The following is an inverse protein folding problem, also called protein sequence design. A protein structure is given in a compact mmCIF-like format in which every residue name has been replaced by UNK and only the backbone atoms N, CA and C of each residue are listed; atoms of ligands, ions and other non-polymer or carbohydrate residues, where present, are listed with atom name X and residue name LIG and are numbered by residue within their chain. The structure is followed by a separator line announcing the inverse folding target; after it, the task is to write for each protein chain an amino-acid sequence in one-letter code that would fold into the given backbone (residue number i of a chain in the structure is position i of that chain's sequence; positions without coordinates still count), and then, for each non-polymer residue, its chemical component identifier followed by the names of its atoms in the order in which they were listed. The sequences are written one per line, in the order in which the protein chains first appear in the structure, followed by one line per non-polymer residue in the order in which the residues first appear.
data_IF_995483070659
#
_entry.id   IF_995483070659
#
_cell.length_a   1.000
_cell.length_b   1.000
_cell.length_c   1.000
_cell.angle_alpha   90.00
_cell.angle_beta   90.00
_cell.angle_gamma   90.00
#
_symmetry.space_group_name_H-M   'P 1'
#
loop_
_entity.id
_entity.type
_entity.pdbx_description
1 polymer ?
#
# COMPACT_ATOMS: atom_id res chain seq x y z
N UNK A 1 -30.05 20.70 -9.82
CA UNK A 1 -29.68 19.68 -9.96
C UNK A 1 -27.96 19.15 -8.86
N UNK A 2 -28.06 19.35 -8.11
CA UNK A 2 -26.53 18.96 -7.38
C UNK A 2 -25.63 19.90 -7.16
N UNK A 3 -25.73 20.82 -6.27
CA UNK A 3 -24.54 21.38 -5.19
C UNK A 3 -24.80 20.68 -4.10
N UNK A 4 -23.57 19.89 -3.57
CA UNK A 4 -23.42 19.69 -2.69
C UNK A 4 -22.03 19.90 -2.02
N UNK A 5 -21.30 20.63 -1.98
CA UNK A 5 -19.88 21.17 -0.77
C UNK A 5 -20.94 20.11 0.38
N UNK A 6 -19.85 19.77 0.98
CA UNK A 6 -19.81 19.47 2.60
C UNK A 6 -18.32 18.47 2.80
N UNK A 7 -16.73 19.24 3.18
CA UNK A 7 -16.45 18.98 4.05
C UNK A 7 -16.08 17.56 4.24
N UNK A 8 -14.78 17.34 4.56
CA UNK A 8 -14.13 16.06 4.70
C UNK A 8 -14.56 14.93 5.97
N UNK A 9 -14.34 13.94 5.65
CA UNK A 9 -14.74 13.03 6.67
C UNK A 9 -13.35 13.01 7.01
N UNK A 10 -12.86 13.06 7.92
CA UNK A 10 -12.04 12.34 9.10
C UNK A 10 -12.45 10.80 8.85
N UNK A 11 -11.92 9.85 7.99
CA UNK A 11 -11.92 8.52 8.37
C UNK A 11 -10.77 8.06 9.25
N UNK A 12 -11.82 8.01 10.34
CA UNK A 12 -11.40 7.65 11.49
C UNK A 12 -10.85 6.47 11.73
N UNK A 13 -9.85 5.69 12.76
CA UNK A 13 -8.73 4.60 12.99
C UNK A 13 -9.05 3.85 13.45
N UNK A 14 -10.14 2.64 12.87
CA UNK A 14 -10.72 1.70 13.16
C UNK A 14 -9.53 0.84 14.08
N UNK A 15 -9.42 0.23 15.18
CA UNK A 15 -8.77 -0.72 16.17
C UNK A 15 -9.29 -2.28 16.56
N UNK A 16 -9.18 -3.22 15.61
CA UNK A 16 -9.87 -4.49 15.74
C UNK A 16 -10.07 -5.17 17.16
N UNK A 17 -11.45 -5.19 17.56
CA UNK A 17 -11.26 -5.99 19.01
C UNK A 17 -11.80 -7.16 19.23
N UNK A 18 -11.22 -7.87 20.09
CA UNK A 18 -11.34 -9.39 20.10
C UNK A 18 -12.00 -9.36 21.52
N UNK A 19 -13.13 -10.30 22.08
CA UNK A 19 -14.07 -10.30 23.11
C UNK A 19 -13.37 -11.98 22.79
N UNK A 20 -12.79 -12.75 23.91
CA UNK A 20 -12.62 -13.97 24.04
C UNK A 20 -13.28 -14.62 25.69
N UNK A 21 -14.37 -15.53 25.31
CA UNK A 21 -15.16 -16.26 26.19
C UNK A 21 -15.45 -17.78 25.82
N UNK A 22 -14.02 -18.27 26.77
CA UNK A 22 -14.10 -19.49 26.83
C UNK A 22 -14.94 -20.13 27.66
N UNK A 23 -16.23 -19.52 28.14
CA UNK A 23 -16.67 -19.58 28.89
C UNK A 23 -18.70 -19.76 28.51
N UNK A 24 -18.51 -19.03 27.45
CA UNK A 24 -19.60 -19.03 27.37
C UNK A 24 -20.64 -18.29 27.86
N UNK A 25 -20.14 -17.14 28.66
CA UNK A 25 -20.96 -16.47 29.53
C UNK A 25 -21.76 -15.20 28.90
N UNK A 26 -21.01 -15.26 27.44
CA UNK A 26 -22.21 -13.97 26.50
C UNK A 26 -23.13 -14.62 25.52
N UNK A 27 -22.90 -16.12 25.51
CA UNK A 27 -23.58 -16.80 24.40
C UNK A 27 -25.34 -16.42 24.74
N UNK A 28 -25.79 -15.25 25.50
CA UNK A 28 -27.47 -14.78 25.00
C UNK A 28 -27.13 -13.49 24.46
N UNK A 29 -25.86 -12.79 24.10
CA UNK A 29 -25.85 -12.22 23.19
C UNK A 29 -25.21 -12.07 21.62
N UNK A 30 -25.83 -12.02 20.93
CA UNK A 30 -25.88 -11.23 19.47
C UNK A 30 -25.32 -10.67 19.38
N UNK A 31 -24.11 -10.27 19.23
CA UNK A 31 -23.23 -9.11 18.61
C UNK A 31 -23.11 -9.30 17.61
N UNK A 32 -24.02 -8.52 16.70
CA UNK A 32 -24.14 -8.15 15.40
C UNK A 32 -23.00 -7.46 14.97
N UNK A 33 -22.00 -7.61 14.72
CA UNK A 33 -20.45 -6.88 14.28
C UNK A 33 -20.81 -6.74 13.02
N UNK A 34 -21.04 -5.30 11.81
CA UNK A 34 -21.29 -5.55 11.13
C UNK A 34 -19.72 -5.30 10.26
N UNK A 35 -19.24 -6.59 9.47
CA UNK A 35 -17.83 -6.13 9.48
C UNK A 35 -17.41 -4.82 8.28
N UNK A 36 -18.34 -4.36 7.56
CA UNK A 36 -18.19 -2.79 7.01
C UNK A 36 -18.17 -1.49 8.18
N UNK A 37 -19.03 -1.75 8.96
CA UNK A 37 -19.49 -0.47 10.00
C UNK A 37 -18.58 -0.20 10.70
N UNK A 38 -17.96 0.83 11.43
CA UNK A 38 -16.91 1.06 12.34
C UNK A 38 -17.84 1.52 13.73
N UNK A 39 -17.88 0.61 15.08
CA UNK A 39 -18.33 0.57 16.06
C UNK A 39 -18.05 1.78 16.47
N UNK A 40 -19.23 2.62 16.60
CA UNK A 40 -19.14 3.80 17.58
C UNK A 40 -18.69 3.50 18.69
N UNK A 41 -18.15 4.53 19.42
CA UNK A 41 -17.40 4.22 21.13
C UNK A 41 -18.29 4.11 22.22
N UNK A 42 -19.89 4.74 21.26
CA UNK A 42 -20.82 4.74 23.10
C UNK A 42 -21.07 2.78 23.09
N UNK A 43 -21.34 2.56 21.74
CA UNK A 43 -21.62 1.66 21.87
C UNK A 43 -20.90 0.32 22.33
N UNK A 44 -19.86 0.50 21.90
CA UNK A 44 -18.58 -0.28 22.86
C UNK A 44 -18.56 -0.13 24.14
N UNK A 45 -18.57 0.84 24.71
CA UNK A 45 -18.69 1.25 26.21
C UNK A 45 -20.21 0.67 27.19
N UNK A 46 -20.86 0.70 26.37
CA UNK A 46 -22.12 -0.03 27.07
C UNK A 46 -21.75 -1.56 26.91
N UNK A 47 -21.02 -1.99 26.08
CA UNK A 47 -20.37 -3.52 25.92
C UNK A 47 -19.43 -3.91 26.79
N UNK A 48 -18.70 -3.12 26.97
CA UNK A 48 -17.80 -2.99 28.13
C UNK A 48 -18.27 -2.77 29.96
N UNK A 49 -19.45 -2.32 29.93
CA UNK A 49 -20.13 -2.78 31.13
C UNK A 49 -21.08 -3.83 31.05
N UNK A 50 -21.38 -4.27 29.96
CA UNK A 50 -22.12 -5.65 30.30
C UNK A 50 -20.66 -6.82 30.78
N UNK A 51 -19.70 -6.58 30.20
CA UNK A 51 -18.47 -7.64 30.52
C UNK A 51 -18.19 -7.65 31.90
N UNK A 52 -18.28 -6.35 32.45
CA UNK A 52 -17.91 -6.05 33.71
C UNK A 52 -19.31 -6.83 34.71
N UNK A 53 -20.37 -6.61 34.35
CA UNK A 53 -21.18 -6.80 34.58
C UNK A 53 -21.67 -8.56 35.22
N UNK A 54 -20.82 -9.36 33.90
CA UNK A 54 -21.45 -10.34 34.06
C UNK A 54 -19.64 -11.54 33.73
N UNK A 55 -18.93 -10.74 34.26
CA UNK A 55 -17.81 -11.30 34.65
C UNK A 55 -17.26 -10.71 36.33
N UNK A 56 -16.60 -11.97 36.52
CA UNK A 56 -16.10 -12.06 37.88
C UNK A 56 -14.34 -10.96 37.37
N UNK A 57 -13.40 -11.75 36.70
CA UNK A 57 -12.13 -10.83 36.29
C UNK A 57 -12.46 -10.94 35.29
N UNK A 58 -11.57 -9.50 34.81
CA UNK A 58 -11.61 -9.36 32.85
C UNK A 58 -9.57 -9.37 32.72
N UNK A 59 -9.54 -9.78 31.38
CA UNK A 59 -7.71 -9.70 31.30
C UNK A 59 -7.96 -8.61 30.37
N UNK A 60 -7.40 -7.95 29.60
CA UNK A 60 -6.92 -7.04 28.62
C UNK A 60 -5.46 -7.46 27.74
N UNK A 61 -5.74 -7.72 27.10
CA UNK A 61 -4.33 -7.57 26.17
C UNK A 61 -4.07 -6.79 24.96
N UNK A 62 -2.99 -5.94 25.29
CA UNK A 62 -2.95 -5.22 24.66
C UNK A 62 -1.89 -4.89 23.27
N UNK A 63 -1.82 -4.97 22.14
CA UNK A 63 -0.46 -4.80 21.33
C UNK A 63 -0.14 -3.76 20.90
N UNK A 64 1.05 -3.00 20.47
CA UNK A 64 1.73 -1.79 20.27
C UNK A 64 0.76 -1.40 18.85
N UNK A 65 0.93 -2.64 17.73
CA UNK A 65 0.24 -2.24 16.64
C UNK A 65 -0.51 -3.42 15.78
N UNK A 66 -2.19 -3.27 15.59
CA UNK A 66 -2.56 -4.57 15.45
C UNK A 66 -3.76 -3.74 14.01
N UNK A 67 -4.30 -4.53 12.86
CA UNK A 67 -4.48 -4.47 11.92
C UNK A 67 -5.90 -5.40 11.43
N UNK A 68 -6.86 -5.02 10.87
CA UNK A 68 -7.86 -5.99 10.55
C UNK A 68 -6.57 -6.89 9.14
N UNK A 69 -5.84 -6.52 8.68
CA UNK A 69 -4.90 -7.33 8.26
C UNK A 69 -4.08 -8.24 8.66
N UNK A 70 -3.68 -7.81 9.69
CA UNK A 70 -2.98 -8.93 10.04
C UNK A 70 -3.24 -10.25 10.69
N UNK A 71 -4.80 -10.23 10.84
CA UNK A 71 -5.76 -11.24 11.31
C UNK A 71 -5.99 -11.97 9.66
N UNK A 72 -6.16 -11.53 8.74
CA UNK A 72 -6.12 -11.67 7.61
C UNK A 72 -5.40 -12.99 6.91
N UNK A 73 -3.83 -12.46 7.33
CA UNK A 73 -2.73 -12.82 6.77
C UNK A 73 -2.41 -14.39 7.00
N UNK A 74 -1.99 -14.72 6.34
CA UNK A 74 -1.49 -16.54 6.26
C UNK A 74 -0.09 -17.27 5.65
N UNK A 75 0.76 -17.06 6.52
CA UNK A 75 2.29 -17.68 5.73
C UNK A 75 1.84 -18.84 5.32
N UNK A 76 3.25 -19.56 5.54
CA UNK A 76 3.56 -21.75 4.93
C UNK A 76 2.97 -22.14 6.04
N UNK A 77 3.45 -21.53 7.30
CA UNK A 77 2.91 -22.15 8.82
C UNK A 77 1.35 -22.06 8.97
N UNK A 78 0.59 -21.50 8.47
CA UNK A 78 -0.62 -21.04 8.44
C UNK A 78 -1.63 -19.54 8.98
N UNK A 79 -2.50 -19.24 9.73
CA UNK A 79 -2.66 -18.21 10.45
C UNK A 79 -1.50 -18.09 11.69
N UNK A 80 -1.06 -17.02 11.56
CA UNK A 80 -0.47 -16.91 13.40
C UNK A 80 -1.28 -17.04 14.60
N UNK A 81 -2.29 -16.57 14.11
CA UNK A 81 -3.45 -16.78 15.77
C UNK A 81 -4.00 -17.71 15.80
N UNK A 82 -3.52 -18.89 15.98
CA UNK A 82 -3.55 -20.58 15.88
C UNK A 82 -4.66 -20.47 16.79
N UNK A 83 -5.24 -19.95 18.15
CA UNK A 83 -5.54 -20.30 19.20
C UNK A 83 -6.47 -19.73 19.27
N UNK A 84 -6.57 -18.27 19.12
CA UNK A 84 -7.81 -17.50 18.49
C UNK A 84 -8.47 -17.80 17.54
N UNK A 85 -8.03 -18.24 16.51
CA UNK A 85 -8.94 -18.98 14.95
C UNK A 85 -9.79 -20.37 15.37
N UNK A 86 -8.91 -21.12 16.38
CA UNK A 86 -9.53 -22.26 16.76
C UNK A 86 -10.76 -22.18 17.82
N UNK A 87 -10.39 -21.03 18.54
CA UNK A 87 -11.52 -20.30 19.68
C UNK A 87 -12.88 -19.89 18.77
N UNK A 88 -12.70 -19.16 17.51
CA UNK A 88 -13.69 -18.37 16.61
C UNK A 88 -14.36 -19.64 16.01
N UNK A 89 -13.86 -20.43 15.06
CA UNK A 89 -14.51 -22.05 14.79
C UNK A 89 -15.94 -22.52 16.19
N UNK A 90 -15.29 -22.45 17.27
CA UNK A 90 -15.96 -22.80 18.41
C UNK A 90 -17.10 -21.75 19.07
N UNK A 91 -16.81 -20.89 18.40
CA UNK A 91 -17.97 -19.39 18.78
C UNK A 91 -17.74 -18.90 20.22
N UNK A 92 -16.67 -18.96 20.68
CA UNK A 92 -16.34 -19.12 21.86
C UNK A 92 -15.99 -17.36 22.03
N UNK A 93 -15.32 -16.70 21.12
CA UNK A 93 -14.59 -15.09 20.32
C UNK A 93 -15.37 -14.57 19.75
N UNK A 94 -15.54 -13.36 19.91
CA UNK A 94 -16.14 -11.97 19.09
C UNK A 94 -15.33 -11.36 19.24
N UNK A 95 -15.04 -11.30 17.04
CA UNK A 95 -14.52 -10.30 16.21
C UNK A 95 -15.22 -9.20 16.43
N UNK A 96 -14.94 -8.23 16.64
CA UNK A 96 -15.25 -6.56 16.37
C UNK A 96 -14.57 -6.13 14.98
N UNK A 97 -14.67 -5.67 13.94
CA UNK A 97 -13.43 -5.62 13.15
C UNK A 97 -13.04 -4.04 12.88
N UNK A 98 -13.54 -3.27 13.58
CA UNK A 98 -13.54 -2.02 13.51
C UNK A 98 -13.92 -0.94 14.81
N UNK A 99 -13.20 -0.74 15.50
CA UNK A 99 -13.76 0.14 16.65
C UNK A 99 -12.92 1.08 17.13
N UNK A 100 -13.67 2.43 17.31
CA UNK A 100 -13.13 3.88 17.39
C UNK A 100 -12.15 4.39 18.42
N UNK A 101 -10.74 3.87 18.79
CA UNK A 101 -9.85 4.23 19.82
C UNK A 101 -10.26 3.37 21.15
N UNK A 102 -10.16 2.04 21.07
CA UNK A 102 -10.90 0.63 22.10
C UNK A 102 -9.88 1.56 23.30
N UNK A 103 -8.36 1.20 22.82
CA UNK A 103 -7.05 1.50 23.96
C UNK A 103 -7.82 2.65 25.29
N UNK A 104 -8.14 3.63 24.26
CA UNK A 104 -8.28 4.87 25.48
C UNK A 104 -9.47 4.88 26.26
N UNK A 105 -11.03 4.12 25.88
CA UNK A 105 -11.50 3.96 26.43
C UNK A 105 -11.70 3.10 27.40
N UNK A 106 -11.19 1.86 27.29
CA UNK A 106 -10.53 0.94 28.45
C UNK A 106 -10.01 1.47 29.14
N UNK A 107 -8.64 2.26 29.07
CA UNK A 107 -8.08 2.86 30.04
C UNK A 107 -8.74 4.30 30.50
N UNK A 108 -10.58 4.42 30.38
CA UNK A 108 -10.99 5.87 31.41
C UNK A 108 -11.67 4.39 32.11
N UNK A 109 -12.41 3.66 31.58
CA UNK A 109 -13.37 2.62 32.63
C UNK A 109 -12.38 1.74 33.38
N UNK A 110 -11.43 1.04 33.03
CA UNK A 110 -10.26 0.39 33.77
C UNK A 110 -9.24 0.82 33.77
N UNK A 111 -8.99 2.09 35.34
CA UNK A 111 -7.84 2.85 35.65
C UNK A 111 -6.63 1.66 35.91
N UNK A 112 -6.00 2.21 35.12
CA UNK A 112 -4.76 1.43 34.37
C UNK A 112 -3.43 1.70 36.55
N UNK A 113 -3.70 0.66 37.63
CA UNK A 113 -2.71 0.90 38.53
C UNK A 113 -1.58 -0.03 38.45
N UNK A 114 -0.26 0.48 38.77
CA UNK A 114 0.65 0.26 38.62
C UNK A 114 1.09 -1.47 38.76
N UNK A 115 -0.12 -2.26 39.83
CA UNK A 115 0.16 -3.87 40.20
C UNK A 115 -0.60 -4.36 39.40
N UNK A 116 -1.52 -3.82 38.38
CA UNK A 116 -2.47 -4.30 37.29
C UNK A 116 -1.82 -4.27 35.65
N UNK A 117 -0.94 -4.02 35.55
CA UNK A 117 -0.29 -3.55 34.37
C UNK A 117 0.66 -4.65 34.70
N UNK A 118 0.55 -5.66 33.62
CA UNK A 118 2.21 -6.84 33.26
C UNK A 118 2.76 -6.20 31.70
N UNK A 119 4.14 -6.72 31.63
CA UNK A 119 4.86 -6.42 30.49
C UNK A 119 5.65 -7.61 30.44
N UNK A 120 4.46 -9.09 29.19
CA UNK A 120 5.28 -10.14 29.15
C UNK A 120 6.31 -9.85 28.10
N UNK A 121 7.10 -10.53 28.21
CA UNK A 121 8.42 -10.94 27.09
C UNK A 121 8.21 -11.97 26.88
N UNK A 122 8.68 -12.79 27.64
CA UNK A 122 7.93 -14.46 27.64
C UNK A 122 7.48 -15.43 29.19
N UNK A 123 6.77 -16.35 28.58
CA UNK A 123 6.12 -17.07 29.48
C UNK A 123 6.72 -17.90 30.86
N UNK A 124 6.96 -16.88 31.63
CA UNK A 124 7.17 -17.52 33.02
C UNK A 124 5.86 -17.16 34.22
N UNK A 125 5.13 -17.86 34.72
CA UNK A 125 4.42 -17.71 35.57
C UNK A 125 3.96 -16.37 36.16
N UNK A 126 2.87 -15.56 35.39
CA UNK A 126 2.77 -14.17 35.70
C UNK A 126 2.45 -14.13 37.54
N UNK A 127 3.55 -13.74 38.12
CA UNK A 127 3.03 -13.07 39.30
C UNK A 127 1.70 -12.20 39.55
N UNK A 128 0.46 -13.13 39.53
CA UNK A 128 -0.77 -12.28 39.37
C UNK A 128 -0.93 -12.13 40.88
N UNK A 129 -1.28 -10.92 41.79
CA UNK A 129 -1.71 -11.18 42.75
C UNK A 129 -3.53 -10.69 42.66
N UNK A 130 -4.12 -12.00 43.61
CA UNK A 130 -5.41 -12.71 43.29
C UNK A 130 -6.36 -11.12 43.68
N UNK A 131 -6.05 -9.89 43.86
CA UNK A 131 -6.77 -8.85 44.92
C UNK A 131 -6.90 -7.91 43.37
N UNK A 132 -7.17 -8.01 42.50
CA UNK A 132 -7.56 -7.48 41.34
C UNK A 132 -8.43 -7.70 40.57
N UNK A 133 -9.77 -7.10 40.13
CA UNK A 133 -10.76 -7.46 39.31
C UNK A 133 -10.67 -7.12 37.77
N UNK A 134 -9.54 -6.71 37.22
CA UNK A 134 -9.02 -6.64 35.93
C UNK A 134 -7.50 -6.60 35.90
N UNK A 135 -6.79 -7.01 34.93
CA UNK A 135 -5.42 -7.24 34.41
C UNK A 135 -5.13 -6.52 32.97
N UNK A 136 -4.12 -5.54 32.65
CA UNK A 136 -3.53 -5.34 31.71
C UNK A 136 -2.23 -6.15 31.41
N UNK A 137 -2.60 -7.09 30.19
CA UNK A 137 -1.08 -7.54 29.84
C UNK A 137 -0.67 -7.07 28.52
N UNK A 138 0.65 -6.45 28.15
CA UNK A 138 1.09 -6.02 27.25
C UNK A 138 2.63 -6.63 26.93
N UNK A 139 2.05 -6.80 25.72
CA UNK A 139 3.23 -7.25 24.53
C UNK A 139 4.38 -6.91 24.62
N UNK A 140 5.76 -7.22 25.35
CA UNK A 140 7.14 -6.98 24.50
C UNK A 140 8.06 -7.25 23.61
N UNK A 141 8.38 -6.72 22.58
CA UNK A 141 9.01 -6.82 21.23
C UNK A 141 10.14 -7.19 21.78
N UNK A 142 10.57 -8.77 21.18
CA UNK A 142 11.82 -8.95 21.00
C UNK A 142 12.60 -8.90 19.66
N UNK A 143 14.12 -8.74 20.23
CA UNK A 143 14.93 -7.82 18.87
C UNK A 143 15.18 -9.36 17.72
N UNK A 144 14.96 -9.05 16.31
CA UNK A 144 15.05 -9.66 15.43
C UNK A 144 14.20 -10.59 14.73
N UNK A 145 12.27 -10.40 15.10
CA UNK A 145 11.56 -11.34 14.93
C UNK A 145 10.87 -10.96 13.59
N UNK A 146 10.31 -11.67 12.90
CA UNK A 146 9.33 -11.16 12.10
C UNK A 146 8.11 -10.44 12.56
N UNK A 147 7.39 -9.67 11.82
CA UNK A 147 6.00 -9.46 12.35
C UNK A 147 4.98 -11.08 12.80
N UNK A 148 5.06 -11.48 11.55
CA UNK A 148 4.71 -12.52 11.93
C UNK A 148 4.78 -13.61 12.86
N UNK A 149 5.91 -13.82 12.95
CA UNK A 149 6.77 -15.04 14.29
C UNK A 149 5.91 -14.05 15.18
N UNK A 150 6.15 -13.05 15.77
CA UNK A 150 6.02 -12.18 16.85
C UNK A 150 4.51 -12.20 16.75
N UNK A 151 3.59 -12.15 16.26
CA UNK A 151 1.85 -12.41 16.24
C UNK A 151 1.35 -13.58 16.80
N UNK A 152 2.78 -15.01 16.56
CA UNK A 152 2.10 -15.82 17.00
C UNK A 152 2.31 -16.00 18.17
N UNK A 153 3.94 -16.15 18.77
CA UNK A 153 4.07 -15.89 20.47
C UNK A 153 3.20 -15.06 21.04
N UNK A 154 2.79 -14.00 20.31
CA UNK A 154 1.75 -13.14 21.57
C UNK A 154 0.45 -14.07 21.34
N UNK A 155 -0.13 -14.76 20.26
CA UNK A 155 -0.99 -15.70 20.81
C UNK A 155 -0.75 -17.12 21.44
N UNK A 156 0.48 -17.43 21.55
CA UNK A 156 0.71 -18.41 22.64
C UNK A 156 0.80 -17.94 24.42
N UNK A 157 1.30 -16.71 24.07
CA UNK A 157 1.13 -15.86 25.50
C UNK A 157 -0.17 -15.77 26.37
N UNK A 158 -1.09 -15.15 25.00
CA UNK A 158 -2.52 -14.96 25.58
C UNK A 158 -3.75 -16.10 25.89
N UNK A 159 -2.72 -17.41 25.39
CA UNK A 159 -3.80 -18.74 25.91
C UNK A 159 -3.30 -18.94 27.07
N UNK A 160 -1.88 -19.27 27.18
CA UNK A 160 -1.08 -19.15 28.73
C UNK A 160 -1.93 -18.32 29.68
N UNK A 161 -1.54 -17.61 29.51
CA UNK A 161 -2.33 -16.25 30.31
C UNK A 161 -3.82 -16.72 30.87
N UNK A 162 -4.81 -17.02 30.16
CA UNK A 162 -6.13 -16.83 30.11
C UNK A 162 -6.14 -18.27 30.94
N UNK A 163 -5.18 -19.56 30.39
CA UNK A 163 -5.46 -20.52 31.72
C UNK A 163 -5.25 -20.70 32.49
N UNK A 164 -4.07 -20.13 32.79
CA UNK A 164 -3.35 -19.52 34.33
C UNK A 164 -4.52 -19.09 34.95
N UNK A 165 -5.26 -17.75 34.79
CA UNK A 165 -6.33 -16.89 35.20
C UNK A 165 -7.26 -18.12 35.59
N UNK A 166 -7.70 -18.73 34.74
CA UNK A 166 -8.91 -19.49 34.65
C UNK A 166 -8.84 -20.33 35.80
N UNK A 167 -7.50 -21.21 35.74
CA UNK A 167 -7.40 -22.03 37.21
C UNK A 167 -7.59 -21.78 37.79
N UNK A 168 -6.58 -20.62 38.16
CA UNK A 168 -6.55 -19.93 39.26
C UNK A 168 -7.84 -19.61 40.72
N UNK A 169 -9.34 -19.11 39.53
CA UNK A 169 -10.23 -18.33 39.72
C UNK A 169 -11.27 -19.31 39.55
N UNK A 170 -11.34 -19.75 38.42
CA UNK A 170 -12.52 -21.19 38.35
C UNK A 170 -13.67 -20.54 36.92
N UNK A 171 -14.62 -20.23 38.06
CA UNK A 171 -15.56 -19.72 36.00
C UNK A 171 -15.57 -17.93 36.35
N UNK A 172 -15.71 -17.16 35.40
CA UNK A 172 -16.11 -15.79 35.19
C UNK A 172 -15.02 -14.90 34.57
N UNK A 173 -14.14 -15.25 34.23
CA UNK A 173 -12.92 -14.63 32.98
C UNK A 173 -13.54 -14.05 31.96
N UNK A 174 -12.72 -13.00 31.63
CA UNK A 174 -13.33 -12.82 30.27
C UNK A 174 -12.18 -12.36 29.93
N UNK A 175 -11.49 -11.77 28.33
CA UNK A 175 -10.04 -11.45 27.83
C UNK A 175 -10.90 -10.13 27.25
N UNK A 176 -10.01 -9.49 27.01
CA UNK A 176 -10.25 -8.03 25.27
C UNK A 176 -8.48 -8.51 25.40
N UNK A 177 -8.90 -8.49 23.41
CA UNK A 177 -7.95 -8.01 22.75
C UNK A 177 -7.81 -7.38 21.84
N UNK A 178 -6.68 -6.02 22.05
CA UNK A 178 -6.79 -5.35 21.10
C UNK A 178 -5.20 -4.54 21.12
N UNK A 179 -5.17 -3.50 20.52
CA UNK A 179 -4.17 -2.51 20.07
C UNK A 179 -3.82 -0.94 20.63
N UNK A 180 -2.94 -0.66 20.60
CA UNK A 180 -2.82 1.19 20.78
C UNK A 180 -2.96 1.63 19.29
N UNK A 181 -2.53 1.60 18.58
CA UNK A 181 -2.48 2.23 17.41
C UNK A 181 -2.81 1.39 16.13
N UNK A 182 -3.68 1.32 14.96
CA UNK A 182 -3.58 1.06 13.77
C UNK A 182 -2.49 1.24 12.75
N UNK A 183 -1.96 0.46 11.92
CA UNK A 183 -0.54 0.67 11.48
C UNK A 183 -0.86 1.39 10.37
N UNK A 184 -2.51 1.02 9.50
CA UNK A 184 -2.70 1.42 8.30
C UNK A 184 -3.29 3.21 8.38
N UNK A 185 -2.96 3.41 9.47
CA UNK A 185 -3.44 5.01 9.76
C UNK A 185 -2.33 5.82 9.29
N UNK A 186 -0.86 5.37 10.16
CA UNK A 186 0.23 5.98 10.33
C UNK A 186 0.38 6.31 8.74
N UNK A 187 -0.06 5.55 7.52
CA UNK A 187 -0.54 5.38 6.31
C UNK A 187 -1.32 6.51 5.43
N UNK A 188 -2.03 6.81 5.94
CA UNK A 188 -2.89 8.25 5.59
C UNK A 188 -2.50 9.82 5.20
N UNK A 189 -1.49 9.34 3.83
CA UNK A 189 -1.28 10.44 3.07
C UNK A 189 -2.69 11.23 2.58
N UNK A 190 -2.75 12.26 3.29
CA UNK A 190 -4.05 12.90 2.93
C UNK A 190 -3.89 13.43 1.79
N UNK A 191 -4.75 13.16 1.04
CA UNK A 191 -4.70 13.39 -0.54
C UNK A 191 -4.40 15.03 -0.78
N UNK A 192 -3.77 15.71 -0.49
CA UNK A 192 -3.43 17.04 -1.12
C UNK A 192 -2.81 16.71 -2.43
N UNK A 193 -3.31 17.03 -3.63
CA UNK A 193 -2.36 17.28 -5.59
C UNK A 193 -1.11 17.27 -4.30
N UNK A 194 -0.42 15.94 -4.92
CA UNK A 194 1.22 15.85 -5.09
C UNK A 194 1.94 16.90 -5.58
N UNK A 195 1.79 18.18 -4.89
CA UNK A 195 2.95 19.56 -4.98
C UNK A 195 3.74 18.78 -3.84
N UNK A 196 4.47 17.81 -4.01
CA UNK A 196 6.01 17.37 -3.04
C UNK A 196 6.23 19.22 -2.43
N UNK A 197 5.98 19.24 -1.53
CA UNK A 197 6.60 20.60 -0.76
C UNK A 197 7.77 19.23 0.33
N UNK A 198 9.14 20.26 -0.47
CA UNK A 198 10.00 19.90 0.27
C UNK A 198 9.92 19.72 1.76
N UNK A 199 10.37 18.56 2.03
CA UNK A 199 11.12 18.12 3.64
C UNK A 199 12.37 17.59 3.60
N UNK A 200 13.46 17.21 4.12
CA UNK A 200 14.20 16.63 4.85
C UNK A 200 15.48 16.12 3.41
N UNK A 201 16.58 16.97 3.06
CA UNK A 201 17.59 16.74 1.92
C UNK A 201 18.50 15.42 2.68
N UNK A 202 18.75 14.65 1.18
CA UNK A 202 20.11 14.33 0.95
C UNK A 202 19.75 14.02 -0.60
N UNK A 203 18.96 14.65 -1.20
CA UNK A 203 19.15 14.15 -2.29
C UNK A 203 19.93 15.34 -2.95
N UNK A 204 20.93 14.76 -4.53
CA UNK A 204 21.85 15.70 -5.17
C UNK A 204 21.39 15.98 -6.37
N UNK A 205 20.62 17.18 -6.69
CA UNK A 205 20.33 17.45 -8.31
C UNK A 205 21.76 18.24 -8.59
N UNK A 206 22.11 17.24 -10.09
CA UNK A 206 23.24 17.76 -10.93
C UNK A 206 22.60 18.13 -11.77
N UNK A 207 23.02 19.53 -12.94
CA UNK A 207 22.53 20.02 -13.77
C UNK A 207 24.00 20.07 -14.84
N UNK A 208 23.46 19.74 -16.01
CA UNK A 208 24.63 19.63 -16.60
C UNK A 208 23.98 20.30 -18.28
N UNK A 209 24.97 20.26 -18.94
CA UNK A 209 25.02 20.95 -20.84
C UNK A 209 23.65 20.13 -21.51
N UNK A 210 24.01 18.53 -21.21
CA UNK A 210 23.09 17.53 -21.78
C UNK A 210 21.84 16.98 -20.81
N UNK A 211 21.08 17.37 -19.77
CA UNK A 211 20.40 17.00 -18.64
C UNK A 211 20.71 17.67 -17.83
N UNK A 212 19.04 17.27 -16.12
CA UNK A 212 18.82 17.65 -15.36
C UNK A 212 18.96 15.65 -14.77
N UNK A 213 19.99 15.36 -13.67
CA UNK A 213 19.59 14.29 -12.95
C UNK A 213 19.53 14.68 -11.43
N UNK A 214 18.35 14.40 -10.74
CA UNK A 214 18.68 14.17 -9.61
C UNK A 214 18.52 12.97 -8.76
N UNK A 215 19.37 12.44 -8.06
CA UNK A 215 19.72 11.12 -7.49
C UNK A 215 19.31 11.44 -5.46
N UNK A 216 18.61 9.87 -5.36
CA UNK A 216 18.72 9.51 -3.77
C UNK A 216 18.66 8.87 -3.23
N UNK A 217 19.23 8.59 -2.59
CA UNK A 217 19.65 6.88 -1.61
C UNK A 217 20.51 6.40 -2.73
N UNK A 218 21.65 6.85 -3.00
CA UNK A 218 22.78 5.93 -3.88
C UNK A 218 23.25 5.16 -2.83
N UNK A 219 23.83 3.85 -3.19
CA UNK A 219 24.35 3.14 -1.79
C UNK A 219 25.19 1.92 -2.59
N UNK A 220 25.96 1.45 -2.50
CA UNK A 220 27.21 0.11 -2.51
C UNK A 220 26.89 -0.61 -1.46
N UNK A 221 26.78 -2.21 -1.72
CA UNK A 221 26.22 -3.19 -1.27
C UNK A 221 27.62 -3.91 -0.30
N UNK A 222 28.72 -3.65 -0.99
CA UNK A 222 30.07 -3.77 -0.31
C UNK A 222 30.16 -3.51 1.39
N UNK A 223 30.83 -4.37 2.08
CA UNK A 223 31.19 -4.42 3.68
C UNK A 223 31.14 -3.22 4.43
N UNK A 224 31.22 -2.14 3.47
CA UNK A 224 31.48 -0.91 3.88
C UNK A 224 30.10 0.22 3.49
N UNK A 225 29.38 0.40 4.09
CA UNK A 225 28.42 1.56 4.65
C UNK A 225 28.99 3.15 4.19
N UNK A 226 29.19 3.53 2.87
CA UNK A 226 29.78 4.69 2.19
C UNK A 226 28.65 5.86 2.49
N UNK A 227 28.53 5.94 3.52
CA UNK A 227 27.09 7.05 3.60
C UNK A 227 28.41 8.33 2.51
N UNK A 228 27.73 8.82 1.37
CA UNK A 228 28.50 9.97 0.63
C UNK A 228 29.08 11.00 1.47
N UNK A 229 30.08 11.45 1.64
CA UNK A 229 31.13 11.77 2.28
C UNK A 229 30.78 13.66 1.63
N UNK A 230 30.80 13.37 -0.24
CA UNK A 230 30.93 14.24 -0.90
C UNK A 230 29.68 13.90 -2.01
N UNK A 231 29.35 15.95 -2.88
CA UNK A 231 28.35 15.68 -3.62
C UNK A 231 29.19 15.03 -4.76
N UNK A 232 28.42 14.16 -5.63
CA UNK A 232 28.74 13.81 -6.88
C UNK A 232 28.56 15.02 -7.99
N UNK A 233 29.85 14.90 -8.93
CA UNK A 233 29.94 16.02 -10.12
C UNK A 233 30.07 15.14 -11.23
N UNK A 234 29.65 16.09 -12.25
CA UNK A 234 29.80 15.31 -13.54
C UNK A 234 30.91 15.24 -13.83
N UNK A 235 31.18 14.32 -14.41
CA UNK A 235 32.92 14.02 -15.03
C UNK A 235 32.94 14.46 -16.52
N UNK A 236 31.94 13.81 -17.51
CA UNK A 236 31.70 13.90 -18.49
C UNK A 236 30.52 14.10 -19.54
N UNK A 237 30.68 14.66 -20.26
CA UNK A 237 29.77 14.59 -20.84
C UNK A 237 29.63 14.24 -22.39
N UNK A 238 28.87 13.72 -23.73
CA UNK A 238 29.09 13.82 -24.86
C UNK A 238 27.97 13.43 -25.86
N UNK A 239 27.85 14.31 -26.83
CA UNK A 239 26.63 14.11 -27.36
C UNK A 239 27.08 13.42 -28.93
N UNK A 240 26.60 12.66 -29.33
CA UNK A 240 27.03 11.75 -30.34
C UNK A 240 26.11 12.60 -31.74
N UNK A 241 26.58 13.11 -32.57
CA UNK A 241 25.03 13.77 -33.54
C UNK A 241 24.86 12.79 -34.05
N UNK A 242 25.29 11.93 -34.88
CA UNK A 242 25.35 11.05 -35.62
C UNK A 242 24.08 10.11 -35.94
N UNK A 243 24.48 9.63 -34.35
CA UNK A 243 23.60 8.36 -33.78
C UNK A 243 22.21 9.16 -32.71
N UNK A 244 22.51 10.39 -32.39
CA UNK A 244 21.80 11.25 -31.72
C UNK A 244 21.34 10.74 -30.49
N UNK A 245 22.50 10.67 -30.00
CA UNK A 245 22.88 9.97 -28.50
C UNK A 245 23.54 10.73 -27.63
N UNK A 246 23.19 10.57 -26.51
CA UNK A 246 24.02 11.57 -25.11
C UNK A 246 24.09 10.52 -23.93
N UNK A 247 25.22 10.29 -23.49
CA UNK A 247 25.57 10.11 -22.29
C UNK A 247 26.14 11.38 -21.31
N UNK A 248 25.90 11.59 -20.14
CA UNK A 248 26.02 11.91 -18.74
C UNK A 248 27.39 10.72 -18.06
N UNK A 249 28.53 11.41 -17.83
CA UNK A 249 28.55 10.24 -16.68
C UNK A 249 29.16 10.96 -15.52
N UNK A 250 28.28 11.03 -14.15
CA UNK A 250 28.75 10.98 -13.25
C UNK A 250 29.24 10.17 -12.28
N UNK A 251 30.25 11.38 -11.53
CA UNK A 251 31.68 10.55 -11.07
C UNK A 251 30.99 10.54 -9.66
N UNK A 252 31.16 9.31 -9.25
CA UNK A 252 31.52 9.19 -7.46
C UNK A 252 32.76 8.64 -7.20
N UNK A 253 32.97 8.85 -5.72
CA UNK A 253 34.08 8.42 -5.25
C UNK A 253 35.10 6.86 -5.60
N UNK A 254 34.28 5.92 -6.01
CA UNK A 254 34.93 5.07 -6.45
C UNK A 254 34.54 4.28 -7.36
N UNK A 255 33.29 4.48 -8.22
CA UNK A 255 32.85 4.56 -9.47
C UNK A 255 32.16 5.55 -10.19
N UNK A 256 32.26 5.69 -11.81
CA UNK A 256 31.40 6.52 -12.04
C UNK A 256 30.12 6.14 -12.68
N UNK A 257 28.64 6.53 -12.79
CA UNK A 257 27.65 6.55 -13.80
C UNK A 257 27.40 6.84 -14.73
N UNK A 258 27.19 5.99 -15.68
CA UNK A 258 27.15 6.25 -17.45
C UNK A 258 25.26 6.61 -17.47
N UNK A 259 25.03 7.74 -17.90
CA UNK A 259 23.35 7.63 -18.26
C UNK A 259 23.13 7.61 -19.59
N UNK A 260 22.88 6.78 -20.14
CA UNK A 260 22.51 6.49 -22.19
C UNK A 260 21.39 7.03 -22.50
N UNK A 261 21.13 8.38 -23.14
CA UNK A 261 20.39 8.35 -23.71
C UNK A 261 19.96 8.59 -25.21
N UNK A 262 19.15 8.34 -25.52
CA UNK A 262 18.65 8.33 -27.10
C UNK A 262 17.67 9.59 -27.63
N UNK A 263 17.88 10.43 -28.34
CA UNK A 263 16.79 11.58 -28.67
C UNK A 263 15.79 10.91 -30.26
N UNK A 264 15.08 10.95 -29.73
CA UNK A 264 14.27 11.01 -30.75
C UNK A 264 13.49 12.54 -31.11
N UNK A 265 12.84 12.72 -32.61
CA UNK A 265 11.96 13.88 -32.61
C UNK A 265 11.31 14.69 -31.94
N UNK A 266 10.00 13.65 -30.86
CA UNK A 266 9.38 14.49 -29.77
C UNK A 266 9.10 13.90 -28.20
N UNK A 267 9.88 12.85 -27.71
CA UNK A 267 10.71 12.54 -26.60
C UNK A 267 11.96 11.59 -26.72
N UNK A 268 12.11 11.82 -25.66
CA UNK A 268 13.77 10.68 -25.32
C UNK A 268 14.00 9.63 -24.66
N UNK A 269 14.31 8.94 -24.48
CA UNK A 269 14.79 7.38 -23.92
C UNK A 269 16.09 7.45 -23.29
N UNK A 270 15.41 6.65 -22.15
CA UNK A 270 16.72 6.47 -20.91
C UNK A 270 16.96 5.02 -21.65
N UNK A 271 18.35 4.29 -22.09
CA UNK A 271 18.43 3.32 -22.97
C UNK A 271 18.81 2.11 -21.45
N UNK A 272 20.27 2.90 -20.78
CA UNK A 272 20.69 2.06 -19.80
C UNK A 272 21.29 2.89 -18.89
N UNK A 273 21.49 2.49 -17.86
CA UNK A 273 22.63 3.33 -16.65
C UNK A 273 23.53 1.95 -16.92
N UNK A 274 25.29 2.20 -16.78
CA UNK A 274 26.26 1.96 -16.40
C UNK A 274 26.83 2.11 -15.62
N UNK A 275 27.95 1.10 -14.92
CA UNK A 275 29.11 1.57 -13.81
C UNK A 275 30.28 1.05 -14.71
N UNK A 276 30.93 2.37 -14.37
CA UNK A 276 31.98 2.36 -15.09
C UNK A 276 32.95 2.36 -14.07
N UNK A 277 34.56 1.72 -13.79
CA UNK A 277 35.55 1.50 -13.01
C UNK A 277 36.64 1.68 -13.54
N UNK A 278 37.90 2.23 -13.70
CA UNK A 278 38.86 2.77 -14.03
C UNK A 278 38.35 2.94 -16.09
N UNK A 279 37.20 3.68 -15.94
CA UNK A 279 37.30 4.12 -17.45
C UNK A 279 36.54 2.79 -18.73
N UNK A 280 36.11 1.82 -17.78
CA UNK A 280 35.57 0.20 -17.90
C UNK A 280 33.93 -0.12 -17.74
N UNK A 281 33.47 -0.47 -18.38
CA UNK A 281 31.52 -0.83 -18.16
C UNK A 281 32.06 -2.18 -17.21
N UNK A 282 31.48 -2.01 -16.11
CA UNK A 282 31.87 -3.18 -15.13
C UNK A 282 30.37 -3.89 -14.90
N UNK A 283 29.49 -3.16 -15.09
CA UNK A 283 27.73 -3.20 -15.04
C UNK A 283 26.79 -2.12 -15.81
N UNK A 284 25.46 -2.74 -16.06
CA UNK A 284 24.64 -2.09 -16.61
C UNK A 284 23.60 -2.85 -16.60
N UNK A 285 22.42 -1.51 -16.89
CA UNK A 285 21.16 -1.78 -16.80
C UNK A 285 19.89 -1.59 -17.70
N UNK A 286 19.42 -2.40 -18.29
CA UNK A 286 18.63 -1.22 -19.40
C UNK A 286 17.18 -1.36 -18.55
N UNK A 287 17.19 0.53 -18.56
CA UNK A 287 15.70 0.80 -18.32
C UNK A 287 14.59 1.06 -19.38
N UNK A 288 15.26 1.12 -20.58
CA UNK A 288 14.22 1.67 -21.75
C UNK A 288 12.81 2.94 -21.77
N UNK A 289 13.11 3.57 -20.65
CA UNK A 289 11.82 4.79 -20.24
C UNK A 289 12.32 5.76 -21.03
N UNK A 290 11.35 6.60 -21.00
CA UNK A 290 10.81 7.66 -21.91
C UNK A 290 9.93 8.61 -21.45
N UNK A 291 10.17 9.57 -22.02
CA UNK A 291 8.67 11.29 -22.28
C UNK A 291 8.78 11.98 -22.66
N UNK A 292 7.99 12.90 -22.97
CA UNK A 292 8.17 14.31 -23.65
C UNK A 292 9.22 14.66 -23.28
N UNK A 293 10.13 15.80 -24.06
CA UNK A 293 11.15 16.82 -23.87
C UNK A 293 10.71 17.66 -22.70
N UNK A 294 9.52 18.00 -22.80
CA UNK A 294 8.40 18.56 -21.26
C UNK A 294 8.45 18.15 -20.06
N UNK A 295 8.57 16.70 -20.30
CA UNK A 295 8.50 16.10 -18.84
C UNK A 295 9.45 15.52 -18.83
N UNK A 296 10.11 15.36 -17.01
CA UNK A 296 10.88 14.93 -16.47
C UNK A 296 10.08 12.92 -16.16
N UNK A 297 11.22 12.20 -15.92
CA UNK A 297 10.96 11.11 -15.58
C UNK A 297 11.62 10.63 -14.18
N UNK A 298 10.62 10.28 -13.43
CA UNK A 298 10.50 9.89 -11.75
C UNK A 298 10.37 8.28 -11.45
N UNK A 299 11.08 8.06 -11.01
CA UNK A 299 10.93 6.78 -9.94
C UNK A 299 11.50 6.74 -8.73
N UNK A 300 10.34 6.39 -8.18
CA UNK A 300 10.69 5.68 -6.55
C UNK A 300 10.87 4.05 -6.21
N UNK A 301 10.84 3.35 -7.12
CA UNK A 301 11.48 1.81 -6.86
C UNK A 301 12.57 1.64 -6.79
N UNK A 302 13.55 1.02 -6.23
CA UNK A 302 15.06 0.72 -5.76
C UNK A 302 15.79 0.04 -7.13
N UNK A 303 16.38 0.90 -8.31
CA UNK A 303 17.40 0.42 -9.19
C UNK A 303 18.57 -0.06 -8.63
N UNK A 304 18.42 -1.44 -8.97
CA UNK A 304 19.58 -2.25 -8.60
C UNK A 304 20.63 -2.35 -9.76
N UNK A 305 21.94 -2.32 -9.81
CA UNK A 305 22.77 -2.28 -10.79
C UNK A 305 23.53 -3.50 -10.39
N UNK A 306 23.72 -4.67 -11.04
CA UNK A 306 24.77 -5.56 -10.27
C UNK A 306 26.38 -4.95 -11.33
N UNK A 307 27.70 -5.00 -10.39
CA UNK A 307 28.99 -5.35 -11.19
C UNK A 307 29.38 -6.50 -11.26
N UNK A 308 29.46 -6.84 -12.11
CA UNK A 308 29.80 -7.84 -13.00
C UNK A 308 31.67 -8.33 -12.20
N UNK A 309 32.34 -7.45 -12.07
CA UNK A 309 33.44 -7.87 -11.33
C UNK A 309 33.57 -8.04 -10.10
N UNK A 310 32.93 -7.54 -9.59
CA UNK A 310 33.26 -8.27 -7.99
C UNK A 310 31.76 -8.35 -7.12
N UNK A 311 30.47 -8.78 -8.08
CA UNK A 311 29.40 -8.89 -7.50
C UNK A 311 28.96 -7.95 -6.93
N UNK A 312 29.29 -6.74 -6.60
CA UNK A 312 28.72 -5.63 -5.77
C UNK A 312 27.09 -5.30 -6.25
N UNK A 313 26.64 -4.54 -5.44
CA UNK A 313 25.33 -3.89 -6.22
C UNK A 313 25.02 -2.68 -5.83
N UNK A 314 25.41 -1.88 -6.48
CA UNK A 314 24.68 -0.12 -6.59
C UNK A 314 23.56 -0.20 -6.83
N UNK A 315 22.67 0.55 -5.72
CA UNK A 315 21.31 0.50 -5.68
C UNK A 315 20.93 1.96 -5.51
N UNK A 316 20.25 2.26 -6.58
CA UNK A 316 19.44 4.15 -6.47
C UNK A 316 18.22 3.95 -6.12
N UNK A 317 17.78 4.32 -4.43
CA UNK A 317 16.06 4.47 -3.91
C UNK A 317 15.03 5.22 -4.86
N UNK A 318 16.28 6.54 -5.36
CA UNK A 318 15.05 7.11 -6.29
C UNK A 318 15.75 7.85 -7.18
N UNK A 319 15.27 8.58 -8.35
CA UNK A 319 15.78 9.30 -9.63
C UNK A 319 14.79 9.45 -10.04
N UNK A 320 15.36 10.86 -11.13
CA UNK A 320 14.61 11.72 -11.43
C UNK A 320 15.10 12.25 -12.52
N UNK A 321 15.11 12.34 -14.00
CA UNK A 321 16.07 12.28 -14.71
C UNK A 321 15.27 13.13 -16.06
N UNK A 322 15.85 14.11 -16.43
CA UNK A 322 15.31 14.91 -17.67
C UNK A 322 16.56 15.37 -18.65
N UNK A 323 16.54 14.37 -20.14
CA UNK A 323 17.63 14.98 -21.16
C UNK A 323 17.21 16.40 -22.04
N UNK A 324 17.75 17.01 -21.97
CA UNK A 324 17.94 18.49 -23.10
C UNK A 324 18.62 18.64 -24.12
N UNK A 325 18.89 19.11 -25.19
CA UNK A 325 19.95 19.08 -26.27
C UNK A 325 19.45 20.42 -27.13
N UNK A 326 19.11 21.27 -27.20
CA UNK A 326 18.41 22.18 -27.85
C UNK A 326 19.47 22.50 -29.39
N UNK A 327 20.04 22.31 -30.07
CA UNK A 327 20.62 22.20 -30.95
C UNK A 327 19.94 21.08 -31.66
N UNK A 328 19.99 20.09 -30.94
CA UNK A 328 19.97 18.95 -31.42
C UNK A 328 18.10 18.55 -31.86
N UNK A 329 17.57 19.28 -30.89
CA UNK A 329 15.98 19.62 -30.69
C UNK A 329 15.68 20.13 -32.52
N UNK A 330 15.79 21.22 -32.32
CA UNK A 330 16.56 21.95 -33.58
C UNK A 330 15.93 21.32 -34.68
N UNK A 331 17.69 20.92 -34.64
CA UNK A 331 18.12 19.57 -35.90
C UNK A 331 16.72 18.70 -36.32
N UNK A 332 16.53 17.76 -35.20
CA UNK A 332 15.86 16.46 -35.43
C UNK A 332 13.95 17.44 -35.98
N UNK A 333 13.43 18.60 -35.28
CA UNK A 333 12.56 18.65 -36.06
C UNK A 333 12.18 19.62 -36.97
N UNK A 334 13.72 19.69 -37.42
CA UNK A 334 13.48 20.33 -38.89
C UNK A 334 14.05 18.88 -39.87
N UNK A 335 14.20 17.77 -39.51
CA UNK A 335 14.47 16.88 -40.38
C UNK A 335 13.29 16.10 -40.47
N UNK A 336 12.34 16.63 -39.39
CA UNK A 336 10.73 15.56 -39.37
C UNK A 336 10.31 16.47 -40.35
N UNK A 337 10.36 17.69 -40.21
CA UNK A 337 9.72 19.37 -41.32
C UNK A 337 10.28 18.46 -42.86
N UNK A 338 11.69 18.25 -42.95
CA UNK A 338 11.91 17.96 -44.91
C UNK A 338 10.83 17.06 -44.97
N UNK A 339 10.57 15.92 -44.23
CA UNK A 339 9.62 14.45 -44.41
C UNK A 339 8.04 14.60 -44.77
N UNK A 340 7.71 16.06 -44.90
CA UNK A 340 6.22 15.72 -44.51
C UNK A 340 6.71 17.21 -46.00
N UNK A 341 6.61 16.94 -46.83
CA UNK A 341 6.57 18.00 -48.31
C UNK A 341 4.98 17.98 -48.10
N UNK A 342 4.84 19.02 -47.96
CA UNK A 342 3.14 19.54 -48.37
C UNK A 342 2.69 20.61 -47.96
N UNK A 343 2.80 21.76 -48.99
CA UNK A 343 2.73 22.99 -48.69
C UNK A 343 1.26 23.26 -48.59
N UNK A 344 0.78 23.04 -47.21
CA UNK A 344 -0.45 23.80 -46.06
C UNK A 344 -0.10 24.28 -45.35
N UNK A 345 -0.51 25.71 -45.34
CA UNK A 345 -0.53 26.83 -44.50
C UNK A 345 -1.00 26.63 -43.05
N UNK A 346 -1.88 25.61 -42.71
CA UNK A 346 -2.60 25.34 -41.70
C UNK A 346 -1.56 24.65 -40.61
N UNK A 347 -0.74 23.69 -40.87
CA UNK A 347 0.41 23.29 -40.45
C UNK A 347 1.42 23.90 -39.93
N UNK A 348 1.90 25.16 -40.34
CA UNK A 348 2.98 26.12 -40.07
C UNK A 348 2.34 26.89 -38.73
N UNK A 349 0.93 27.21 -38.27
CA UNK A 349 0.83 27.54 -37.02
C UNK A 349 0.91 26.37 -35.54
N UNK A 350 0.51 25.54 -35.64
CA UNK A 350 0.58 24.61 -35.19
C UNK A 350 2.24 23.95 -34.86
N UNK A 351 2.56 24.43 -35.64
CA UNK A 351 4.33 23.65 -35.50
C UNK A 351 5.25 25.22 -34.77
N UNK A 352 5.03 25.82 -34.88
CA UNK A 352 5.65 27.29 -34.23
C UNK A 352 5.12 27.45 -32.92
N UNK A 353 3.86 27.29 -32.22
CA UNK A 353 3.53 26.63 -31.04
C UNK A 353 4.30 25.62 -30.50
N UNK A 354 4.79 24.56 -31.27
CA UNK A 354 5.25 23.12 -30.13
C UNK A 354 6.79 23.82 -30.32
N UNK A 355 7.34 24.50 -31.32
CA UNK A 355 8.85 24.70 -31.18
C UNK A 355 9.24 26.08 -30.03
N UNK A 356 8.30 26.76 -30.02
CA UNK A 356 8.44 27.97 -28.98
C UNK A 356 7.97 27.48 -27.54
N UNK A 357 7.06 26.62 -27.36
CA UNK A 357 6.84 25.74 -26.23
C UNK A 357 8.00 25.21 -25.80
N UNK A 358 8.71 24.34 -26.73
CA UNK A 358 9.75 23.84 -25.84
C UNK A 358 11.00 24.67 -26.00
N UNK A 359 10.87 25.79 -26.29
CA UNK A 359 12.15 26.81 -26.55
C UNK A 359 12.03 27.66 -25.05
N UNK A 360 10.29 27.79 -24.73
CA UNK A 360 10.06 28.82 -23.64
C UNK A 360 10.06 27.23 -22.50
N UNK A 361 10.03 26.25 -22.36
CA UNK A 361 10.52 25.22 -21.08
C UNK A 361 11.61 25.39 -20.74
N UNK A 362 12.93 25.39 -21.22
CA UNK A 362 14.49 25.44 -21.47
C UNK A 362 15.43 26.62 -20.67
N UNK A 363 14.44 28.05 -20.88
CA UNK A 363 14.83 29.15 -20.78
C UNK A 363 14.64 29.44 -19.32
N UNK A 364 13.76 28.63 -18.46
CA UNK A 364 13.19 28.99 -16.71
C UNK A 364 13.80 27.89 -16.20
N UNK A 365 15.01 28.50 -15.62
CA UNK A 365 15.83 28.32 -14.44
C UNK A 365 15.85 26.57 -13.98
N UNK A 366 16.85 25.79 -14.50
CA UNK A 366 17.40 25.26 -14.15
C UNK A 366 16.33 23.85 -13.10
N UNK A 367 14.90 23.55 -13.65
CA UNK A 367 14.06 22.84 -12.87
C UNK A 367 13.43 22.14 -13.76
N UNK A 368 13.19 20.89 -13.14
CA UNK A 368 12.61 19.98 -13.77
C UNK A 368 11.18 20.06 -14.49
N UNK A 369 10.80 19.73 -15.23
CA UNK A 369 9.48 19.62 -16.36
C UNK A 369 8.40 18.61 -15.29
N UNK A 370 7.35 19.03 -15.84
CA UNK A 370 6.29 17.90 -15.36
C UNK A 370 6.51 16.37 -14.75
N UNK A 371 6.10 15.94 -13.90
CA UNK A 371 7.04 14.49 -13.76
C UNK A 371 5.96 13.43 -13.96
N UNK A 372 6.74 12.54 -14.62
CA UNK A 372 6.16 11.75 -15.34
C UNK A 372 6.39 9.92 -14.03
N UNK A 373 5.46 9.68 -13.95
CA UNK A 373 6.12 8.57 -12.94
C UNK A 373 6.11 6.90 -13.22
N UNK A 374 6.96 6.11 -12.94
CA UNK A 374 7.23 4.90 -13.43
C UNK A 374 6.33 4.18 -13.00
N UNK A 375 5.39 4.46 -12.31
CA UNK A 375 3.86 3.59 -11.60
C UNK A 375 2.90 3.22 -12.41
N UNK A 376 3.23 2.68 -13.24
CA UNK A 376 1.38 2.24 -14.17
C UNK A 376 0.50 1.98 -13.61
N UNK A 377 -0.71 2.34 -13.64
CA UNK A 377 -2.11 2.58 -12.38
C UNK A 377 -2.18 0.57 -12.79
N UNK A 378 -2.30 0.35 -13.54
CA UNK A 378 -2.39 -1.08 -14.25
C UNK A 378 -1.50 -1.74 -14.55
N UNK A 379 -1.27 -2.99 -14.34
CA UNK A 379 0.24 -3.57 -14.46
C UNK A 379 -0.71 -4.39 -16.00
N UNK A 380 -0.02 -5.05 -16.69
CA UNK A 380 -0.24 -6.38 -17.26
C UNK A 380 -1.03 -7.42 -17.64
N UNK A 381 -0.64 -7.94 -15.90
CA UNK A 381 -1.29 -8.94 -15.38
C UNK A 381 -2.64 -8.37 -15.28
N UNK A 382 -2.67 -7.15 -14.25
CA UNK A 382 -3.74 -6.97 -13.51
C UNK A 382 -4.92 -6.64 -14.94
N UNK A 383 -4.53 -6.21 -15.69
CA UNK A 383 -5.52 -5.79 -17.41
C UNK A 383 -6.06 -7.06 -17.92
N UNK A 384 -5.05 -7.82 -18.16
CA UNK A 384 -5.53 -9.46 -18.23
C UNK A 384 -6.58 -10.20 -17.97
N UNK A 385 -6.40 -9.88 -16.28
CA UNK A 385 -7.19 -10.29 -15.52
C UNK A 385 -8.67 -9.55 -15.15
N UNK A 386 -8.94 -8.56 -15.43
CA UNK A 386 -10.09 -7.78 -15.84
C UNK A 386 -10.42 -8.44 -17.01
N UNK A 387 -9.73 -8.24 -18.02
CA UNK A 387 -10.43 -8.43 -19.47
C UNK A 387 -11.10 -9.83 -19.29
N UNK A 388 -10.53 -10.85 -18.70
CA UNK A 388 -10.96 -12.14 -18.52
C UNK A 388 -12.36 -12.35 -17.57
N UNK A 389 -11.92 -11.76 -16.48
CA UNK A 389 -12.94 -11.24 -14.97
C UNK A 389 -14.42 -11.00 -16.03
N UNK A 390 -14.30 -9.57 -16.88
CA UNK A 390 -15.08 -9.50 -17.54
C UNK A 390 -16.09 -9.81 -18.42
N UNK A 391 -15.03 -10.90 -19.40
CA UNK A 391 -15.98 -11.68 -19.82
C UNK A 391 -16.60 -12.98 -19.42
N UNK A 392 -15.99 -13.30 -18.39
CA UNK A 392 -16.51 -14.49 -17.68
C UNK A 392 -18.14 -13.85 -16.90
N UNK A 393 -17.91 -12.41 -16.86
CA UNK A 393 -19.63 -11.75 -16.13
C UNK A 393 -20.35 -11.59 -17.21
N UNK A 394 -19.93 -10.93 -18.83
CA UNK A 394 -20.76 -10.69 -19.52
C UNK A 394 -21.68 -11.89 -19.73
N UNK A 395 -21.29 -12.95 -19.79
CA UNK A 395 -22.02 -14.56 -20.03
C UNK A 395 -22.70 -15.20 -18.77
N UNK A 396 -22.11 -14.82 -17.62
CA UNK A 396 -22.64 -15.02 -16.47
C UNK A 396 -24.20 -14.24 -16.27
N UNK A 397 -23.97 -13.45 -16.49
CA UNK A 397 -25.18 -12.02 -16.62
C UNK A 397 -26.04 -11.88 -17.93
N UNK A 398 -25.75 -12.71 -18.74
CA UNK A 398 -26.53 -13.35 -19.87
C UNK A 398 -27.32 -14.51 -19.60
N UNK A 399 -26.64 -15.31 -19.22
CA UNK A 399 -27.46 -16.59 -18.24
C UNK A 399 -28.21 -16.46 -17.63
N UNK A 400 -28.07 -15.35 -16.78
CA UNK A 400 -29.02 -14.86 -15.34
C UNK A 400 -30.07 -14.13 -16.73
N UNK A 401 -30.03 -13.28 -17.57
CA UNK A 401 -30.78 -12.64 -17.85
C UNK A 401 -31.95 -13.89 -19.00
N UNK A 402 -31.21 -14.86 -19.57
CA UNK A 402 -32.21 -15.99 -20.28
C UNK A 402 -32.91 -17.13 -19.08
N UNK A 403 -32.19 -16.99 -17.45
CA UNK A 403 -32.94 -17.98 -17.01
C UNK A 403 -34.21 -16.81 -16.20
N UNK A 404 -34.26 -15.33 -15.80
CA UNK A 404 -35.29 -14.87 -15.78
C UNK A 404 -36.60 -14.30 -17.03
N UNK A 405 -36.04 -14.71 -18.18
CA UNK A 405 -37.30 -15.14 -18.89
C UNK A 405 -37.83 -16.59 -19.35
N UNK A 406 -37.65 -17.17 -18.31
CA UNK A 406 -38.52 -18.55 -18.34
C UNK A 406 -40.11 -17.99 -17.75
N UNK A 407 -41.24 -18.24 -19.14
CA UNK A 407 -42.21 -18.29 -18.27
C UNK A 407 -42.63 -19.43 -18.39
N UNK A 408 -43.44 -20.01 -17.35
CA UNK A 408 -43.89 -20.67 -16.42
C UNK A 408 -45.48 -21.13 -17.05
N UNK A 409 -46.08 -21.90 -17.89
CA UNK A 409 -47.29 -22.06 -18.40
C UNK A 409 -47.96 -21.70 -17.34
N UNK A 410 -48.85 -21.53 -17.70
CA UNK A 410 -50.30 -20.67 -16.67
C UNK A 410 -51.55 -21.43 -16.74
N UNK A 411 -51.23 -22.89 -17.82
CA UNK A 411 -52.72 -23.69 -18.21
C UNK A 411 -51.83 -24.97 -18.11
N UNK A 412 -52.56 -25.72 -16.79
CA UNK A 412 -52.40 -27.04 -16.29
C UNK A 412 -53.47 -27.70 -16.83
N UNK A 413 -53.48 -28.20 -18.51
CA UNK A 413 -54.54 -29.01 -19.04
C UNK A 413 -54.81 -30.12 -17.98
N UNK A 414 -55.76 -30.22 -17.22
CA UNK A 414 -56.16 -31.62 -16.16
C UNK A 414 -57.07 -32.22 -17.46
N UNK A 415 -56.44 -33.43 -17.67
CA UNK A 415 -57.08 -34.36 -18.85
C UNK A 415 -58.68 -35.23 -18.22
N UNK A 416 -58.95 -34.90 -17.60
CA UNK A 416 -60.20 -35.23 -16.52
C UNK A 416 -60.92 -34.29 -16.23
N UNK A 417 -61.15 -33.18 -16.56
CA UNK A 417 -62.49 -31.67 -16.58
C UNK A 417 -62.31 -31.24 -18.26
N UNK A 418 -63.42 -32.33 -19.06
CA UNK A 418 -63.52 -31.43 -20.28
C UNK A 418 -64.98 -31.06 -19.82
N UNK A 419 -64.83 -29.77 -18.86
CA UNK A 419 -66.29 -29.07 -18.99
C UNK A 419 -65.52 -27.09 -18.06
N UNK A 420 -65.76 -26.20 -18.66
CA UNK A 420 -65.55 -25.49 -17.76
C UNK A 420 -66.69 -25.76 -16.61
N UNK A 421 -65.66 -24.62 -15.36
CA UNK A 421 -66.39 -24.80 -14.21
C UNK A 421 -66.87 -23.28 -14.25
N UNK A 422 -68.27 -23.12 -15.02
CA UNK A 422 -69.10 -21.52 -14.82
C UNK A 422 -69.30 -22.09 -13.27
N UNK A 423 -68.72 -20.99 -12.34
CA UNK A 423 -69.12 -20.43 -11.38
C UNK A 423 -69.92 -19.48 -11.69
N UNK A 424 -71.38 -19.74 -11.61
CA UNK A 424 -72.31 -19.13 -11.46
C UNK A 424 -72.26 -18.57 -9.77
N UNK A 425 -72.16 -17.53 -9.30
CA UNK A 425 -71.69 -16.47 -8.43
C UNK A 425 -73.07 -15.85 -8.71
N UNK A 426 -74.55 -16.57 -8.11
CA UNK A 426 -75.42 -15.92 -7.56
C UNK A 426 -75.33 -14.65 -6.58
N UNK A 427 -75.94 -13.22 -6.77
CA UNK A 427 -75.74 -12.25 -5.98
C UNK A 427 -75.75 -12.87 -4.49
#
# INVERSE_FOLDING_TARGET
MIHLINSPTKAQSGVPVFIIDYENQLSDLKIAANPFDEMKSTKFVDLVHLIIKKSERVVIFVENKLSAEDISFKDALGTPYVHLSKHLDKKKLVYIPSVHQPHKILKRIFQPQQYNVLYLRFVKNPDISDNYRYYYVHFEDVFNETRTEKLRRHDEIMQDVYEYISTKIGRGVLAIYTALENPIVAERFRGRSLHRGVHGDSGTTMSSEGGLIHLRGVSTSTLHRTNFLQPPTIRDENYDADSNRIYTKIAFNNFDLQFNFSLHPNHWVLDSIGIMECGKEVGSVQVRVGTAYRNSYVCGVPLKIINKRDDSVVTISHYQVQTYHPETIKRLLKRSRSLIDGNDPAIEGTSHLASEGVQRVFEENGKFGDAEHCTSFFTPAILAGLMVSFLCFSIMMWGILMIMDLKTMDKFDDPRSNKPLVINVTE
#
